data_IF_508632430777
#
_entry.id   IF_508632430777
#
_cell.length_a   1.000
_cell.length_b   1.000
_cell.length_c   1.000
_cell.angle_alpha   90.00
_cell.angle_beta   90.00
_cell.angle_gamma   90.00
#
_symmetry.space_group_name_H-M   'P 1'
#
loop_
_entity.id
_entity.type
_entity.pdbx_description
1 polymer ?
#
# COMPACT_ATOMS: atom_id res chain seq x y z
N UNK A 1 20.57 -35.54 -19.19
CA UNK A 1 20.72 -34.53 -18.08
C UNK A 1 19.23 -34.21 -17.69
N UNK A 2 18.37 -34.93 -17.10
CA UNK A 2 16.77 -34.63 -16.99
C UNK A 2 16.55 -33.96 -16.05
N UNK A 3 15.83 -32.27 -15.77
CA UNK A 3 15.56 -31.49 -15.22
C UNK A 3 14.41 -32.15 -14.45
N UNK A 4 13.91 -32.55 -13.14
CA UNK A 4 13.20 -32.77 -11.78
C UNK A 4 12.84 -31.71 -11.73
N UNK A 5 11.25 -31.99 -12.46
CA UNK A 5 9.78 -31.34 -12.56
C UNK A 5 9.58 -31.45 -10.78
N UNK A 6 9.47 -30.12 -10.03
CA UNK A 6 9.50 -30.42 -9.19
C UNK A 6 7.70 -30.13 -8.62
N UNK A 7 7.49 -31.53 -8.09
CA UNK A 7 5.52 -31.70 -8.01
C UNK A 7 5.50 -31.51 -6.69
N UNK A 8 4.68 -29.99 -6.28
CA UNK A 8 3.99 -30.22 -5.34
C UNK A 8 2.60 -29.80 -5.74
N UNK A 9 2.09 -30.86 -4.64
CA UNK A 9 0.46 -30.92 -4.32
C UNK A 9 -0.10 -29.62 -4.06
N UNK A 10 -0.40 -28.22 -4.76
CA UNK A 10 -0.93 -27.46 -4.37
C UNK A 10 -2.29 -27.56 -3.94
N UNK A 11 -3.40 -27.73 -3.01
CA UNK A 11 -4.60 -28.00 -3.13
C UNK A 11 -5.09 -26.54 -3.57
N UNK A 12 -4.96 -26.28 -4.62
CA UNK A 12 -6.38 -24.91 -5.13
C UNK A 12 -6.41 -23.55 -4.25
N UNK A 13 -5.56 -23.21 -3.55
CA UNK A 13 -5.37 -21.94 -2.62
C UNK A 13 -4.03 -21.51 -3.12
N UNK A 14 -3.84 -20.31 -4.97
CA UNK A 14 -3.41 -20.00 -5.04
C UNK A 14 -2.50 -18.75 -3.75
N UNK A 15 -2.14 -19.04 -2.87
CA UNK A 15 -1.42 -17.90 -2.15
C UNK A 15 -0.93 -16.56 -3.00
N UNK A 16 -1.60 -15.81 -2.61
CA UNK A 16 -0.98 -14.66 -3.35
C UNK A 16 0.27 -14.37 -2.67
N UNK A 17 1.29 -13.65 -3.79
CA UNK A 17 2.28 -13.35 -3.45
C UNK A 17 2.49 -11.90 -2.72
N UNK A 18 3.25 -11.83 -1.90
CA UNK A 18 3.55 -10.61 -0.63
C UNK A 18 3.73 -9.30 -1.55
N UNK A 19 4.03 -8.99 -2.31
CA UNK A 19 3.79 -8.04 -3.20
C UNK A 19 2.39 -7.96 -4.05
N UNK A 20 1.72 -8.76 -4.36
CA UNK A 20 0.50 -8.36 -4.64
C UNK A 20 -0.76 -8.76 -3.57
N UNK A 21 -0.07 -9.46 -2.15
CA UNK A 21 -1.04 -9.22 -1.18
C UNK A 21 -1.17 -7.70 -1.18
N UNK A 22 0.22 -7.19 -0.98
CA UNK A 22 0.38 -5.66 -0.69
C UNK A 22 -0.19 -4.66 -1.39
N UNK A 23 -0.39 -4.98 -2.45
CA UNK A 23 -0.89 -3.93 -3.67
C UNK A 23 -2.16 -3.87 -3.79
N UNK A 24 -2.70 -5.52 -3.22
CA UNK A 24 -4.22 -5.43 -3.59
C UNK A 24 -5.31 -4.74 -2.12
N UNK A 25 -3.89 -4.82 -1.00
CA UNK A 25 -4.67 -3.88 0.26
C UNK A 25 -4.43 -2.61 0.08
N UNK A 26 -3.72 -1.84 -0.51
CA UNK A 26 -3.54 -0.72 -0.94
C UNK A 26 -4.94 -0.14 -1.79
N UNK A 27 -4.73 -0.46 -3.17
CA UNK A 27 -5.77 -0.64 -4.36
C UNK A 27 -7.39 -1.07 -3.28
N UNK A 28 -7.65 -1.59 -2.64
CA UNK A 28 -8.86 -2.05 -2.04
C UNK A 28 -9.40 -0.58 -1.00
N UNK A 29 -8.18 -0.39 0.16
CA UNK A 29 -8.61 0.89 0.82
C UNK A 29 -9.09 2.17 0.28
N UNK A 30 -8.30 2.15 -0.93
CA UNK A 30 -8.03 3.35 -1.81
C UNK A 30 -9.19 3.30 -2.38
N UNK A 31 -9.95 2.56 -3.16
CA UNK A 31 -11.40 2.40 -3.65
C UNK A 31 -12.54 2.81 -2.66
N UNK A 32 -12.55 2.36 -1.63
CA UNK A 32 -13.27 2.16 0.07
C UNK A 32 -12.87 4.26 -0.07
N UNK A 33 -11.70 4.41 -0.15
CA UNK A 33 -11.55 5.88 0.68
C UNK A 33 -12.24 7.03 -1.00
N UNK A 34 -12.11 6.88 -1.94
CA UNK A 34 -12.36 7.41 -2.84
C UNK A 34 -13.68 7.27 -3.53
N UNK A 35 -14.23 6.23 -3.08
CA UNK A 35 -15.40 6.28 -3.29
C UNK A 35 -16.13 7.13 -2.07
N UNK A 36 -16.13 6.32 -0.73
CA UNK A 36 -16.47 7.75 0.15
C UNK A 36 -16.51 9.27 0.35
N UNK A 37 -15.18 9.74 -0.36
CA UNK A 37 -15.04 11.30 -0.83
C UNK A 37 -16.01 11.48 -1.66
N UNK A 38 -16.23 10.74 -2.86
CA UNK A 38 -17.34 11.01 -3.75
C UNK A 38 -18.55 11.08 -3.73
N UNK A 39 -18.55 10.21 -2.50
CA UNK A 39 -20.50 9.71 -1.99
C UNK A 39 -20.66 11.09 -1.13
N UNK A 40 -20.11 11.89 -0.14
CA UNK A 40 -20.27 12.70 0.21
C UNK A 40 -19.74 13.90 -0.14
N UNK A 41 -19.07 13.97 -1.60
CA UNK A 41 -18.88 15.88 -2.09
C UNK A 41 -17.90 16.09 -1.24
N UNK A 42 -16.93 15.30 -1.15
CA UNK A 42 -15.47 15.88 0.21
C UNK A 42 -14.42 16.03 -1.27
N UNK A 43 -13.50 16.95 -0.68
CA UNK A 43 -12.50 17.59 -1.90
C UNK A 43 -11.63 15.82 -1.62
N UNK A 44 -10.80 15.20 -2.79
CA UNK A 44 -10.29 14.79 -3.05
C UNK A 44 -8.71 14.91 -2.47
N UNK A 45 -8.08 14.03 -2.10
CA UNK A 45 -6.71 14.36 -1.21
C UNK A 45 -5.44 14.37 -3.15
N UNK A 46 -4.84 16.01 -2.78
CA UNK A 46 -3.46 16.64 -3.90
C UNK A 46 -2.49 16.76 -3.11
N UNK A 47 -1.90 16.70 -4.04
CA UNK A 47 -0.38 17.34 -3.28
C UNK A 47 -0.18 18.86 -3.95
N UNK A 48 -1.36 19.35 -4.26
CA UNK A 48 -1.24 21.16 -4.43
C UNK A 48 -1.63 21.96 -3.32
N UNK A 49 -1.42 23.07 -3.42
CA UNK A 49 -1.46 23.75 -2.20
C UNK A 49 -3.21 23.55 -1.56
N UNK A 50 -3.74 23.63 -2.57
CA UNK A 50 -5.95 23.65 -2.29
C UNK A 50 -6.05 21.94 -1.77
N UNK A 51 -5.17 21.20 -1.66
CA UNK A 51 -5.40 20.34 -1.47
C UNK A 51 -6.16 19.90 0.32
N UNK A 52 -7.27 19.42 0.80
CA UNK A 52 -7.19 18.98 2.22
C UNK A 52 -6.39 18.91 3.21
N UNK A 53 -6.65 19.31 3.91
CA UNK A 53 -5.55 19.81 5.48
C UNK A 53 -5.79 18.24 6.27
N UNK A 54 -7.57 17.44 5.92
CA UNK A 54 -7.96 16.26 6.67
C UNK A 54 -8.63 15.79 5.68
N UNK A 55 -8.00 14.59 5.05
CA UNK A 55 -8.41 13.66 4.38
C UNK A 55 -9.78 12.84 4.65
N UNK A 56 -9.76 12.49 5.64
CA UNK A 56 -10.82 11.55 7.00
C UNK A 56 -11.73 12.60 7.71
N UNK A 57 -12.54 12.84 7.59
CA UNK A 57 -13.24 14.04 8.66
C UNK A 57 -13.23 12.73 10.09
N UNK A 58 -13.45 13.66 11.17
CA UNK A 58 -13.21 12.51 12.31
C UNK A 58 -14.33 11.78 12.85
N UNK A 59 -15.66 12.36 12.32
CA UNK A 59 -17.04 11.56 12.28
C UNK A 59 -17.28 10.48 10.92
N UNK A 60 -15.96 10.44 10.32
CA UNK A 60 -16.15 9.13 9.03
C UNK A 60 -16.40 7.55 9.67
N UNK A 61 -17.30 6.87 8.85
CA UNK A 61 -17.23 5.45 9.47
C UNK A 61 -16.05 4.93 9.84
N UNK A 62 -15.99 3.76 10.72
CA UNK A 62 -14.86 3.13 11.14
C UNK A 62 -14.34 2.23 10.23
N UNK A 63 -15.06 1.76 8.70
CA UNK A 63 -14.26 1.34 7.88
C UNK A 63 -13.53 1.93 7.10
N UNK A 64 -13.95 3.00 6.90
CA UNK A 64 -13.35 4.62 6.34
C UNK A 64 -12.08 4.82 6.92
N UNK A 65 -12.03 4.92 8.50
CA UNK A 65 -11.05 5.62 9.14
C UNK A 65 -9.79 4.11 8.77
N UNK A 66 -10.07 2.84 9.04
CA UNK A 66 -9.23 1.94 8.56
C UNK A 66 -9.03 1.77 7.10
N UNK A 67 -9.27 2.40 6.25
CA UNK A 67 -8.99 2.39 4.97
C UNK A 67 -8.42 3.68 4.37
N UNK A 68 -8.06 4.53 5.61
CA UNK A 68 -7.32 5.79 5.83
C UNK A 68 -5.82 5.14 6.15
N UNK A 69 -5.51 4.33 7.17
CA UNK A 69 -4.66 3.71 8.01
C UNK A 69 -4.10 2.54 7.13
N UNK A 70 -4.82 1.58 6.28
CA UNK A 70 -4.52 0.58 6.02
C UNK A 70 -3.34 0.64 4.78
N UNK A 71 -3.76 1.85 3.82
CA UNK A 71 -2.18 2.13 2.77
C UNK A 71 -0.76 2.34 3.03
N UNK A 72 -0.90 3.46 4.15
CA UNK A 72 0.05 3.80 5.05
C UNK A 72 0.82 2.74 5.79
N UNK A 73 0.44 1.50 5.70
CA UNK A 73 1.27 0.64 6.25
C UNK A 73 1.65 -0.41 5.45
N UNK A 74 0.41 -0.61 4.51
CA UNK A 74 0.62 -1.63 3.36
C UNK A 74 1.66 -1.05 2.50
N UNK A 75 1.64 0.23 2.04
CA UNK A 75 2.75 1.06 1.55
C UNK A 75 4.42 1.48 1.74
N UNK A 76 4.13 1.00 3.65
CA UNK A 76 5.60 1.14 3.68
C UNK A 76 6.23 -0.44 4.34
N UNK A 77 5.48 -1.36 4.26
CA UNK A 77 5.93 -2.42 3.77
C UNK A 77 6.17 -2.81 2.56
N UNK A 78 5.41 -2.62 1.59
CA UNK A 78 5.74 -3.10 -0.28
C UNK A 78 7.32 -2.55 -0.21
N UNK A 79 7.52 -0.97 0.15
CA UNK A 79 8.75 -0.18 -0.17
C UNK A 79 9.83 -0.86 0.83
N UNK A 80 9.40 -1.23 1.75
CA UNK A 80 10.64 -2.20 2.94
C UNK A 80 10.95 -3.58 1.74
N UNK A 81 10.42 -4.41 1.53
CA UNK A 81 9.92 -5.21 0.97
C UNK A 81 10.43 -4.87 -0.50
N UNK A 82 10.15 -3.88 -1.35
CA UNK A 82 10.96 -4.08 -2.71
C UNK A 82 12.64 -3.47 -2.49
N UNK A 83 12.39 -2.84 -1.66
CA UNK A 83 14.31 -2.23 -1.09
C UNK A 83 15.53 -3.19 -0.98
N UNK A 84 14.93 -4.17 -0.36
CA UNK A 84 15.23 -5.25 0.85
C UNK A 84 16.27 -4.69 1.40
N UNK A 85 16.96 -5.40 2.49
CA UNK A 85 17.68 -5.04 3.76
C UNK A 85 19.00 -4.99 3.19
N UNK A 86 19.57 -4.89 2.26
CA UNK A 86 20.76 -4.63 1.83
C UNK A 86 20.86 -3.20 2.03
N UNK A 87 19.40 -3.02 1.28
CA UNK A 87 19.55 -0.89 0.57
C UNK A 87 19.14 -0.43 1.74
N UNK A 88 17.87 -0.83 2.72
CA UNK A 88 16.73 -0.25 3.70
C UNK A 88 17.54 0.15 4.48
N UNK A 89 18.35 -0.67 5.36
CA UNK A 89 19.48 0.19 6.57
C UNK A 89 20.18 1.03 6.66
N UNK A 90 20.93 1.10 5.37
CA UNK A 90 21.98 2.26 5.02
C UNK A 90 21.41 3.63 4.49
N UNK A 91 20.05 3.29 3.84
CA UNK A 91 19.57 4.42 3.36
C UNK A 91 18.20 4.87 4.44
N UNK A 92 17.82 3.94 5.38
CA UNK A 92 17.08 4.84 6.87
C UNK A 92 18.47 5.70 8.19
N UNK A 93 19.75 5.09 8.10
CA UNK A 93 20.93 5.41 8.48
C UNK A 93 21.11 6.92 7.82
N UNK A 94 20.94 7.19 6.82
CA UNK A 94 21.76 8.31 6.28
C UNK A 94 20.67 9.58 6.02
N UNK A 95 19.42 9.07 6.52
CA UNK A 95 18.08 10.29 6.19
C UNK A 95 18.03 10.43 5.12
N UNK A 96 18.62 9.20 4.10
CA UNK A 96 18.44 9.83 2.39
C UNK A 96 17.19 9.58 2.05
N UNK A 97 16.06 10.71 1.26
CA UNK A 97 15.39 10.35 0.76
C UNK A 97 15.15 9.68 -0.26
N UNK A 98 14.87 8.44 -0.09
CA UNK A 98 14.45 7.10 -1.14
C UNK A 98 13.25 7.71 -2.28
N UNK A 99 12.95 8.56 -2.00
CA UNK A 99 11.87 9.63 -3.14
C UNK A 99 12.35 10.54 -4.01
N UNK A 100 13.22 10.05 -4.76
CA UNK A 100 14.35 10.74 -5.79
C UNK A 100 14.46 9.95 -6.71
N UNK A 101 13.51 9.25 -7.43
CA UNK A 101 13.27 8.66 -8.58
C UNK A 101 12.26 8.98 -9.39
N UNK A 102 12.70 10.23 -9.94
CA UNK A 102 12.14 10.82 -11.41
C UNK A 102 13.03 10.17 -12.91
#
# INVERSE_FOLDING_TARGET
>A
MSLQQINTPSNGVSEKLPFEQLSSAISESAGILSGYLTTYHLPQPSFEADGPSVIVPVNAPPNVQLARQKPLAASLELFQLATGPSDFLPNLATGVSVFNIV
#
